data_IF_027167899681
#
_entry.id   IF_027167899681
#
_cell.length_a   1.000
_cell.length_b   1.000
_cell.length_c   1.000
_cell.angle_alpha   90.00
_cell.angle_beta   90.00
_cell.angle_gamma   90.00
#
_symmetry.space_group_name_H-M   'P 1'
#
loop_
_entity.id
_entity.type
_entity.pdbx_description
1 polymer ?
#
# COMPACT_ATOMS: atom_id res chain seq x y z
N UNK A 1 -20.72 -12.04 -13.30
CA UNK A 1 -22.38 -11.96 -13.53
C UNK A 1 -22.99 -10.98 -14.34
N UNK A 2 -23.81 -11.82 -15.09
CA UNK A 2 -24.20 -11.03 -16.45
C UNK A 2 -25.31 -10.25 -15.95
N UNK A 3 -25.41 -8.52 -16.98
CA UNK A 3 -25.63 -7.55 -16.92
C UNK A 3 -27.72 -7.86 -16.54
N UNK A 4 -27.83 -8.68 -17.06
CA UNK A 4 -28.94 -8.99 -16.90
C UNK A 4 -29.49 -9.79 -15.53
N UNK A 5 -28.78 -9.81 -14.60
CA UNK A 5 -29.04 -10.87 -13.28
C UNK A 5 -29.06 -9.35 -12.25
N UNK A 6 -28.53 -8.07 -12.87
CA UNK A 6 -28.48 -7.10 -11.85
C UNK A 6 -30.08 -5.84 -11.93
N UNK A 7 -31.23 -6.08 -12.66
CA UNK A 7 -31.81 -5.34 -13.71
C UNK A 7 -32.75 -5.09 -12.34
N UNK A 8 -33.16 -6.73 -12.01
CA UNK A 8 -34.27 -6.52 -10.50
C UNK A 8 -33.70 -5.73 -9.26
N UNK A 9 -32.78 -5.83 -9.05
CA UNK A 9 -32.24 -5.08 -8.11
C UNK A 9 -31.77 -3.76 -8.67
N UNK A 10 -31.36 -3.08 -9.33
CA UNK A 10 -31.49 -1.92 -10.08
C UNK A 10 -32.70 -1.30 -9.86
N UNK A 11 -33.73 -1.88 -10.73
CA UNK A 11 -34.97 -1.59 -10.81
C UNK A 11 -35.49 -1.20 -9.16
N UNK A 12 -35.80 -1.96 -8.12
CA UNK A 12 -35.40 -1.72 -7.29
C UNK A 12 -35.06 -1.31 -6.39
N UNK A 13 -33.50 -0.22 -6.50
CA UNK A 13 -32.66 0.44 -6.24
C UNK A 13 -33.41 1.78 -6.52
N UNK A 14 -33.78 2.32 -8.04
CA UNK A 14 -34.38 3.20 -8.72
C UNK A 14 -36.04 3.77 -7.93
N UNK A 15 -36.81 2.39 -7.08
CA UNK A 15 -37.89 2.89 -7.30
C UNK A 15 -37.66 3.38 -5.28
N UNK A 16 -36.60 3.25 -4.54
CA UNK A 16 -36.59 4.05 -3.67
C UNK A 16 -36.10 5.24 -3.11
N UNK A 17 -34.76 5.37 -4.79
CA UNK A 17 -34.43 6.87 -5.24
C UNK A 17 -35.43 7.83 -5.52
N UNK A 18 -34.72 9.32 -4.39
CA UNK A 18 -35.68 10.73 -5.20
C UNK A 18 -35.06 11.19 -6.58
N UNK A 19 -35.32 11.85 -7.68
CA UNK A 19 -35.29 11.79 -8.25
C UNK A 19 -34.48 13.06 -8.43
N UNK A 20 -33.98 13.69 -7.52
CA UNK A 20 -32.44 14.84 -7.00
C UNK A 20 -31.04 13.53 -6.90
N UNK A 21 -31.99 12.48 -6.24
CA UNK A 21 -30.61 10.95 -5.81
C UNK A 21 -30.20 10.60 -7.03
N UNK A 22 -31.15 10.41 -8.17
CA UNK A 22 -30.88 9.36 -9.12
C UNK A 22 -29.61 10.27 -10.30
N UNK A 23 -30.04 11.72 -10.31
CA UNK A 23 -29.61 12.62 -11.20
C UNK A 23 -28.23 13.07 -10.90
N UNK A 24 -27.73 12.68 -9.15
CA UNK A 24 -26.53 13.10 -8.36
C UNK A 24 -25.89 11.83 -9.04
N UNK A 25 -26.69 10.84 -8.81
CA UNK A 25 -25.88 9.18 -8.91
C UNK A 25 -25.29 8.60 -10.22
N UNK A 26 -26.41 9.04 -11.51
CA UNK A 26 -26.00 9.78 -12.84
C UNK A 26 -24.75 10.41 -13.20
N UNK A 27 -25.15 11.44 -12.67
CA UNK A 27 -23.84 12.91 -12.94
C UNK A 27 -22.74 12.25 -12.24
N UNK A 28 -22.43 11.67 -11.12
CA UNK A 28 -21.42 11.35 -10.26
C UNK A 28 -20.78 9.89 -10.74
N UNK A 29 -21.92 8.76 -11.59
CA UNK A 29 -21.06 8.00 -12.18
C UNK A 29 -20.78 8.41 -13.78
N UNK A 30 -21.33 8.88 -14.49
CA UNK A 30 -20.61 9.45 -15.73
C UNK A 30 -19.15 10.75 -15.57
N UNK A 31 -19.46 11.30 -14.19
CA UNK A 31 -17.92 12.05 -13.86
C UNK A 31 -16.84 11.00 -13.32
N UNK A 32 -17.43 9.80 -12.81
CA UNK A 32 -16.33 8.84 -12.09
C UNK A 32 -15.40 7.80 -13.53
N UNK A 33 -16.85 7.58 -14.28
CA UNK A 33 -16.66 6.48 -15.59
C UNK A 33 -15.43 7.59 -16.28
N UNK A 34 -15.57 9.39 -16.68
CA UNK A 34 -14.58 9.61 -17.90
C UNK A 34 -13.44 10.33 -16.99
N UNK A 35 -13.42 10.20 -15.32
CA UNK A 35 -12.05 10.56 -14.74
C UNK A 35 -11.53 9.22 -14.67
N UNK A 36 -12.15 7.75 -14.75
CA UNK A 36 -11.65 6.71 -14.59
C UNK A 36 -10.59 6.50 -15.96
N UNK A 37 -11.54 6.98 -17.19
CA UNK A 37 -11.23 6.98 -18.84
C UNK A 37 -9.62 8.52 -18.59
N UNK A 38 -9.73 9.26 -17.92
CA UNK A 38 -8.70 10.27 -18.25
C UNK A 38 -7.67 10.11 -17.22
N UNK A 39 -7.54 9.61 -15.99
CA UNK A 39 -6.53 8.82 -14.77
C UNK A 39 -6.12 7.38 -15.32
N UNK A 40 -6.24 6.77 -16.10
CA UNK A 40 -5.51 5.95 -17.23
C UNK A 40 -3.97 6.95 -17.70
N UNK A 41 -4.20 7.80 -17.72
CA UNK A 41 -3.06 8.83 -18.27
C UNK A 41 -3.13 10.24 -17.27
N UNK A 42 -4.00 9.99 -15.99
CA UNK A 42 -3.77 11.43 -15.21
C UNK A 42 -3.05 10.61 -13.99
N UNK A 43 -2.64 9.89 -13.10
CA UNK A 43 -2.18 9.47 -11.77
C UNK A 43 -1.33 10.96 -11.18
N UNK A 44 -2.05 11.56 -10.39
CA UNK A 44 -1.37 13.00 -9.50
C UNK A 44 0.08 12.04 -8.81
N UNK A 45 0.85 12.84 -9.82
CA UNK A 45 2.49 12.07 -9.11
C UNK A 45 3.26 11.60 -10.42
N UNK A 46 2.51 11.42 -11.75
CA UNK A 46 3.77 11.83 -12.75
C UNK A 46 4.83 12.70 -13.07
N UNK A 47 4.87 13.64 -11.93
CA UNK A 47 5.93 14.82 -11.70
C UNK A 47 6.65 13.61 -10.78
N UNK A 48 7.52 13.23 -11.48
CA UNK A 48 9.01 12.64 -11.41
C UNK A 48 9.84 14.31 -10.34
N UNK A 49 9.43 13.69 -9.01
CA UNK A 49 10.08 14.95 -8.27
C UNK A 49 11.41 15.27 -8.49
N UNK A 50 11.77 16.53 -8.57
CA UNK A 50 13.69 16.64 -8.95
C UNK A 50 14.77 16.45 -7.64
N UNK A 51 15.77 15.87 -7.60
CA UNK A 51 16.26 15.35 -6.42
C UNK A 51 16.38 15.99 -5.40
N UNK A 52 16.48 17.34 -5.59
CA UNK A 52 15.93 18.13 -4.47
C UNK A 52 15.02 18.34 -3.64
N UNK A 53 13.87 18.21 -4.15
CA UNK A 53 12.46 17.68 -3.60
C UNK A 53 12.36 16.46 -2.74
N UNK A 54 13.10 15.51 -3.42
CA UNK A 54 13.45 14.02 -2.50
C UNK A 54 14.18 14.42 -1.11
N UNK A 55 14.91 15.25 -1.34
CA UNK A 55 15.82 15.91 -0.50
C UNK A 55 14.96 16.25 0.57
N UNK A 56 13.95 16.23 1.23
CA UNK A 56 13.22 17.13 2.04
C UNK A 56 13.50 16.73 3.31
N UNK A 57 13.80 17.81 4.08
CA UNK A 57 14.91 17.80 5.68
C UNK A 57 14.59 16.86 6.66
N UNK A 58 12.98 15.85 6.00
CA UNK A 58 12.78 14.74 7.22
C UNK A 58 13.97 13.77 6.86
N UNK A 59 14.07 13.34 5.47
CA UNK A 59 14.90 12.34 5.02
C UNK A 59 16.33 12.90 5.39
N UNK A 60 16.78 13.97 5.58
CA UNK A 60 18.08 14.26 5.34
C UNK A 60 18.48 14.21 6.95
N UNK A 61 17.90 14.05 8.04
CA UNK A 61 18.60 13.99 9.10
C UNK A 61 19.58 12.77 9.65
N UNK A 62 19.95 13.39 10.45
CA UNK A 62 21.49 12.73 10.82
C UNK A 62 21.06 11.56 11.91
N UNK A 63 19.96 11.57 12.42
CA UNK A 63 19.37 10.90 13.85
C UNK A 63 17.80 10.33 13.98
N UNK A 64 17.38 9.79 14.25
CA UNK A 64 16.10 8.98 14.53
C UNK A 64 15.04 10.30 15.03
N UNK A 65 14.17 10.48 14.24
CA UNK A 65 13.48 11.86 14.81
C UNK A 65 12.24 11.59 15.14
N UNK A 66 11.38 10.30 15.01
CA UNK A 66 10.29 9.49 15.48
C UNK A 66 10.28 9.05 16.54
N UNK A 67 9.14 9.44 17.11
CA UNK A 67 8.73 8.79 18.59
C UNK A 67 8.97 6.96 18.19
N UNK A 68 9.64 6.81 19.38
CA UNK A 68 9.81 4.91 19.36
C UNK A 68 8.82 5.02 20.86
N UNK A 69 7.43 3.86 20.14
CA UNK A 69 7.35 3.44 21.52
C UNK A 69 8.22 2.00 22.12
N UNK A 70 8.00 1.79 23.20
CA UNK A 70 8.42 0.53 23.78
C UNK A 70 7.52 -0.51 22.86
N UNK A 71 8.27 -1.34 22.02
CA UNK A 71 8.13 -2.81 21.59
C UNK A 71 8.30 -4.03 21.62
N UNK A 72 7.50 -4.95 22.56
CA UNK A 72 7.46 -6.60 22.26
C UNK A 72 8.34 -6.44 21.60
N UNK A 73 9.32 -7.94 21.97
CA UNK A 73 9.98 -8.17 20.73
C UNK A 73 9.97 -10.11 20.75
N UNK A 74 10.29 -10.38 19.68
CA UNK A 74 10.02 -11.65 19.93
C UNK A 74 11.21 -12.60 18.66
N UNK A 75 12.20 -12.80 19.68
CA UNK A 75 13.16 -13.52 18.29
C UNK A 75 12.94 -14.68 17.72
N UNK A 76 11.82 -15.12 18.01
CA UNK A 76 11.43 -16.31 16.96
C UNK A 76 10.67 -15.44 15.86
N UNK A 77 9.91 -14.80 16.16
CA UNK A 77 9.12 -13.86 14.73
C UNK A 77 10.44 -13.33 14.02
N UNK A 78 11.53 -12.47 14.82
CA UNK A 78 12.10 -12.03 13.91
C UNK A 78 13.44 -12.62 13.43
N UNK A 79 13.68 -14.02 13.93
CA UNK A 79 14.29 -14.96 13.26
C UNK A 79 13.36 -15.23 11.57
N UNK A 80 11.97 -15.27 11.56
CA UNK A 80 11.39 -16.05 10.60
C UNK A 80 11.63 -14.60 9.76
N UNK A 81 11.04 -13.22 10.22
CA UNK A 81 11.51 -12.19 9.75
C UNK A 81 12.57 -12.37 8.51
N UNK A 82 13.64 -12.28 9.23
CA UNK A 82 14.99 -12.11 8.56
C UNK A 82 14.80 -14.17 7.20
N UNK A 83 14.40 -14.67 7.90
CA UNK A 83 14.53 -16.01 6.87
C UNK A 83 13.29 -15.73 5.49
N UNK A 84 12.47 -14.91 5.49
CA UNK A 84 11.44 -14.95 4.07
C UNK A 84 10.49 -14.96 4.86
N UNK A 85 9.97 -14.55 6.28
CA UNK A 85 8.29 -15.20 6.37
C UNK A 85 7.97 -13.92 7.16
N UNK A 86 6.41 -13.41 6.67
CA UNK A 86 5.59 -12.36 7.14
C UNK A 86 4.87 -12.88 7.61
N UNK A 87 3.91 -12.17 8.81
CA UNK A 87 3.19 -12.39 9.62
C UNK A 87 2.22 -11.34 9.01
N UNK A 88 0.63 -12.60 8.21
CA UNK A 88 -0.84 -11.79 7.65
C UNK A 88 -1.62 -12.22 9.05
N UNK A 89 -2.03 -11.45 9.82
CA UNK A 89 -3.24 -11.87 10.88
C UNK A 89 -3.10 -13.15 11.53
N UNK A 90 -1.82 -13.08 12.15
CA UNK A 90 -1.31 -14.34 12.68
C UNK A 90 -0.44 -15.19 11.91
N UNK A 91 -0.85 -15.47 10.50
CA UNK A 91 -0.47 -16.58 10.38
C UNK A 91 0.56 -16.47 9.27
N UNK A 92 2.16 -17.01 9.05
CA UNK A 92 3.56 -16.60 8.53
C UNK A 92 3.44 -17.14 7.22
N UNK A 93 3.55 -16.16 6.03
CA UNK A 93 3.62 -16.53 4.74
C UNK A 93 4.86 -16.39 4.55
N UNK A 94 5.84 -17.23 3.43
CA UNK A 94 7.06 -17.27 2.96
C UNK A 94 6.62 -15.89 1.59
N UNK A 95 7.45 -14.75 1.73
CA UNK A 95 7.55 -13.85 0.72
C UNK A 95 8.06 -14.95 -0.56
N UNK A 96 7.60 -14.67 -2.01
CA UNK A 96 7.68 -15.31 -3.00
C UNK A 96 9.02 -13.90 -3.52
N UNK A 97 9.40 -14.85 -4.99
CA UNK A 97 10.53 -14.22 -5.35
C UNK A 97 8.84 -13.19 -6.54
N UNK A 98 7.83 -13.76 -7.04
CA UNK A 98 7.05 -13.28 -8.01
C UNK A 98 6.59 -12.23 -7.91
N UNK A 99 6.63 -10.88 -8.82
CA UNK A 99 6.04 -9.49 -8.90
C UNK A 99 3.99 -9.97 -8.35
N UNK A 100 3.60 -10.76 -8.85
CA UNK A 100 2.48 -11.22 -8.19
C UNK A 100 2.03 -11.44 -7.10
N UNK A 101 3.13 -12.14 -5.97
CA UNK A 101 3.16 -12.33 -4.06
C UNK A 101 2.37 -10.71 -4.16
N UNK A 102 2.64 -9.50 -4.41
CA UNK A 102 2.18 -8.65 -3.76
C UNK A 102 0.70 -7.80 -4.40
N UNK A 103 0.19 -8.78 -5.07
CA UNK A 103 -1.45 -8.57 -5.32
C UNK A 103 -1.81 -9.88 -5.30
N UNK A 104 -1.37 -11.12 -4.61
CA UNK A 104 -2.01 -12.53 -4.14
C UNK A 104 -2.29 -12.62 -2.82
N UNK A 105 -3.83 -12.94 -2.60
CA UNK A 105 -3.84 -12.74 -1.05
C UNK A 105 -3.08 -14.15 -1.10
N UNK A 106 -2.40 -14.02 0.56
CA UNK A 106 -1.26 -14.94 0.97
C UNK A 106 -1.67 -16.39 1.36
N UNK A 107 -3.15 -16.30 2.30
CA UNK A 107 -4.04 -16.79 2.64
C UNK A 107 -4.77 -18.04 1.86
N UNK A 108 -5.19 -17.15 0.98
CA UNK A 108 -6.42 -17.68 -0.02
C UNK A 108 -6.17 -17.84 -1.10
N UNK A 109 -4.94 -17.64 -1.65
CA UNK A 109 -4.20 -17.40 -3.14
C UNK A 109 -4.78 -16.90 -4.31
N UNK A 110 -5.88 -16.13 -3.61
CA UNK A 110 -6.45 -15.66 -4.78
C UNK A 110 -5.87 -14.04 -5.20
N UNK A 111 -6.18 -13.96 -6.60
CA UNK A 111 -5.19 -12.68 -6.96
C UNK A 111 -5.94 -11.56 -7.54
N UNK A 112 -5.57 -10.17 -7.07
CA UNK A 112 -6.14 -8.79 -7.05
C UNK A 112 -6.11 -8.87 -8.49
N UNK A 113 -6.85 -7.64 -9.52
CA UNK A 113 -6.58 -7.27 -10.59
C UNK A 113 -5.73 -6.04 -10.70
N UNK A 114 -4.79 -6.27 -11.48
CA UNK A 114 -3.92 -4.89 -11.84
C UNK A 114 -4.56 -4.44 -12.90
N UNK A 115 -5.44 -3.68 -12.29
CA UNK A 115 -6.33 -2.50 -13.21
C UNK A 115 -5.54 -1.39 -12.17
N UNK A 116 -6.60 0.00 -12.82
CA UNK A 116 -6.16 0.95 -12.40
C UNK A 116 -7.39 0.89 -11.44
N UNK A 117 -6.77 1.61 -10.13
CA UNK A 117 -7.87 1.17 -8.82
C UNK A 117 -9.20 1.50 -8.73
N UNK A 118 -9.60 2.79 -9.24
CA UNK A 118 -10.97 2.76 -9.08
C UNK A 118 -11.85 1.75 -9.89
N UNK A 119 -11.21 0.95 -10.97
CA UNK A 119 -11.86 -0.12 -11.86
C UNK A 119 -12.20 -1.65 -10.81
N UNK A 120 -11.01 -1.68 -9.45
CA UNK A 120 -10.98 -2.72 -8.65
C UNK A 120 -12.57 -2.89 -7.86
N UNK A 121 -13.32 -4.06 -8.23
CA UNK A 121 -14.37 -4.80 -7.32
C UNK A 121 -14.06 -5.26 -6.32
N UNK A 122 -13.88 -4.62 -4.63
CA UNK A 122 -13.28 -4.89 -3.63
C UNK A 122 -14.05 -5.12 -2.58
N UNK A 123 -16.01 -4.85 -2.77
CA UNK A 123 -16.90 -4.46 -2.16
C UNK A 123 -17.14 -5.99 -1.40
N UNK A 124 -17.94 -6.47 -0.45
CA UNK A 124 -18.48 -7.84 0.06
C UNK A 124 -19.04 -8.40 -1.29
N UNK A 125 -18.99 -9.99 -1.59
CA UNK A 125 -19.58 -10.63 -3.01
C UNK A 125 -18.70 -10.42 -3.88
N UNK A 126 -17.49 -9.97 -4.47
CA UNK A 126 -16.39 -9.45 -5.12
C UNK A 126 -16.10 -10.90 -5.44
N UNK A 127 -15.07 -11.19 -7.39
CA UNK A 127 -14.74 -12.72 -7.72
C UNK A 127 -13.65 -12.91 -7.09
N UNK A 128 -12.87 -11.87 -6.23
CA UNK A 128 -11.24 -12.40 -5.95
C UNK A 128 -11.42 -12.83 -4.27
N UNK A 129 -12.31 -11.92 -3.45
CA UNK A 129 -12.19 -12.33 -2.21
C UNK A 129 -12.16 -11.29 -0.97
N UNK A 130 -11.45 -11.49 0.40
CA UNK A 130 -11.03 -9.84 1.25
C UNK A 130 -10.70 -9.52 1.38
N UNK A 131 -10.58 -8.22 0.86
CA UNK A 131 -9.19 -7.33 0.86
C UNK A 131 -8.03 -6.91 1.39
N UNK A 132 -8.75 -7.21 2.73
CA UNK A 132 -8.75 -6.68 4.10
C UNK A 132 -6.78 -7.53 3.91
N UNK A 133 -6.93 -9.23 3.69
CA UNK A 133 -6.08 -9.58 3.93
C UNK A 133 -5.02 -9.16 2.96
N UNK A 134 -4.94 -8.86 1.71
CA UNK A 134 -4.21 -8.43 0.95
C UNK A 134 -3.46 -7.16 1.55
N UNK A 135 -4.48 -6.28 2.13
CA UNK A 135 -4.28 -5.15 2.69
C UNK A 135 -3.09 -5.33 3.94
N UNK A 136 -3.40 -6.31 4.39
CA UNK A 136 -2.63 -6.95 5.96
C UNK A 136 -1.12 -6.60 5.61
N UNK A 137 -0.83 -7.40 4.53
CA UNK A 137 0.34 -7.57 3.86
C UNK A 137 1.08 -6.14 3.48
N UNK A 138 0.23 -5.25 2.54
CA UNK A 138 0.66 -4.24 1.60
C UNK A 138 0.73 -2.74 3.01
N UNK A 139 0.98 -3.33 4.06
CA UNK A 139 1.07 -2.38 4.85
C UNK A 139 2.37 -2.23 5.05
N UNK A 140 3.21 -3.41 4.98
CA UNK A 140 4.54 -3.32 4.96
C UNK A 140 5.48 -2.71 6.52
N UNK A 141 3.99 -3.35 7.55
CA UNK A 141 4.23 -3.19 8.85
C UNK A 141 5.82 -4.02 9.21
N UNK A 142 6.29 -5.00 8.57
CA UNK A 142 7.23 -5.98 8.26
C UNK A 142 8.73 -5.27 8.53
N UNK A 143 8.71 -4.31 7.79
CA UNK A 143 9.87 -3.48 7.33
C UNK A 143 10.53 -2.59 8.92
N UNK A 144 9.16 -2.29 9.23
CA UNK A 144 9.44 -1.41 10.63
C UNK A 144 9.92 -2.27 11.85
N UNK A 145 9.41 -3.68 11.64
CA UNK A 145 9.91 -4.78 12.24
C UNK A 145 11.60 -4.95 12.44
N UNK A 146 11.94 -5.18 10.58
CA UNK A 146 13.48 -5.32 10.27
C UNK A 146 13.54 -4.40 10.64
N UNK A 147 14.01 -2.70 10.49
CA UNK A 147 14.19 -1.72 10.89
C UNK A 147 14.61 -2.16 12.49
N UNK A 148 14.43 -2.54 13.13
CA UNK A 148 14.00 -2.64 14.80
C UNK A 148 15.27 -3.84 15.60
N UNK A 149 15.11 -4.54 14.60
CA UNK A 149 16.03 -6.20 14.32
C UNK A 149 17.21 -5.09 14.15
N UNK A 150 17.43 -4.41 13.25
CA UNK A 150 18.89 -3.82 12.53
C UNK A 150 19.13 -2.36 13.81
N UNK A 151 18.55 -1.67 14.35
CA UNK A 151 18.94 -0.54 15.22
C UNK A 151 19.03 -1.62 16.33
N UNK A 152 18.59 -2.10 16.82
CA UNK A 152 18.62 -2.80 18.23
C UNK A 152 20.00 -3.90 18.50
N UNK A 153 20.29 -4.48 17.35
CA UNK A 153 20.90 -5.67 16.87
C UNK A 153 22.11 -5.46 16.15
N UNK A 154 23.29 -4.89 16.19
CA UNK A 154 24.48 -5.04 15.57
C UNK A 154 25.15 -5.80 14.47
N UNK A 155 24.82 -7.17 15.56
CA UNK A 155 25.29 -8.64 14.80
C UNK A 155 24.42 -9.21 13.75
N UNK A 156 23.13 -8.33 13.96
CA UNK A 156 21.88 -8.90 12.71
C UNK A 156 21.86 -7.59 11.76
N UNK A 157 22.16 -6.95 11.70
CA UNK A 157 21.97 -5.48 11.26
C UNK A 157 22.10 -5.47 9.85
N UNK A 158 23.28 -5.96 9.35
CA UNK A 158 23.26 -6.25 7.80
C UNK A 158 22.37 -7.00 7.38
N UNK A 159 22.05 -8.33 7.73
CA UNK A 159 21.02 -9.34 7.48
C UNK A 159 19.57 -8.26 7.01
N UNK A 160 19.36 -7.69 8.26
CA UNK A 160 18.26 -7.07 8.58
C UNK A 160 17.61 -6.01 7.60
N UNK A 161 18.80 -5.06 7.34
CA UNK A 161 18.74 -3.97 6.50
C UNK A 161 18.56 -4.66 4.50
N UNK A 162 19.45 -5.64 4.63
CA UNK A 162 19.34 -5.93 3.28
C UNK A 162 18.53 -6.51 3.14
N UNK A 163 17.49 -7.25 4.14
CA UNK A 163 15.73 -7.96 3.57
C UNK A 163 15.19 -6.78 3.28
N UNK A 164 14.96 -6.08 4.27
CA UNK A 164 13.97 -4.52 4.27
C UNK A 164 14.28 -3.99 2.82
N UNK A 165 15.40 -3.98 2.38
CA UNK A 165 15.59 -2.93 1.29
C UNK A 165 15.55 -4.09 -0.01
N UNK A 166 15.07 -5.25 0.32
CA UNK A 166 14.95 -6.29 -1.02
C UNK A 166 13.17 -6.52 -0.88
N UNK A 167 12.65 -6.29 0.49
CA UNK A 167 11.60 -6.65 0.21
C UNK A 167 10.71 -5.10 -0.41
N UNK A 168 11.25 -4.24 0.25
CA UNK A 168 11.22 -2.96 -0.58
C UNK A 168 11.06 -2.49 -1.86
N UNK A 169 11.94 -2.98 -2.16
CA UNK A 169 12.59 -3.29 -3.70
C UNK A 169 11.50 -3.81 -4.53
N UNK A 170 11.36 -5.18 -4.01
CA UNK A 170 10.53 -5.96 -5.12
C UNK A 170 9.11 -5.32 -4.48
N UNK A 171 8.31 -4.64 -3.94
CA UNK A 171 6.62 -4.39 -3.44
C UNK A 171 7.35 -2.91 -4.18
N UNK A 172 8.03 -2.45 -4.55
CA UNK A 172 8.01 -0.59 -5.28
C UNK A 172 7.79 -0.95 -6.73
N UNK A 173 8.58 -2.01 -7.59
CA UNK A 173 8.52 -2.83 -8.51
C UNK A 173 7.30 -3.14 -9.08
N UNK A 174 6.90 -3.99 -8.03
CA UNK A 174 5.88 -4.36 -8.40
C UNK A 174 4.55 -3.85 -8.17
N UNK A 175 4.36 -2.47 -7.55
CA UNK A 175 3.32 -1.64 -7.64
C UNK A 175 3.40 -0.17 -8.05
N UNK A 176 3.04 0.45 -9.54
CA UNK A 176 3.04 1.03 -10.18
C UNK A 176 1.82 1.94 -9.60
N UNK A 177 1.84 3.35 -9.03
CA UNK A 177 1.15 4.17 -9.13
C UNK A 177 -0.27 4.22 -9.16
N UNK A 178 -1.41 3.95 -8.66
CA UNK A 178 -2.52 3.58 -9.06
C UNK A 178 -2.39 2.66 -9.47
N UNK A 179 -2.25 2.18 -9.57
CA UNK A 179 -2.64 0.55 -10.46
C UNK A 179 -2.70 -0.94 -9.23
N UNK A 180 -3.63 -1.36 -9.05
CA UNK A 180 -3.72 -2.82 -8.26
C UNK A 180 -4.54 -2.13 -7.22
N UNK A 181 -4.70 -3.10 -6.09
CA UNK A 181 -5.30 -3.35 -5.29
C UNK A 181 -5.02 -2.31 -3.76
N UNK A 182 -3.97 -2.08 -3.73
CA UNK A 182 -3.19 -1.23 -2.97
C UNK A 182 -2.84 0.05 -3.06
N UNK A 183 -3.89 0.90 -3.67
CA UNK A 183 -4.41 1.95 -3.93
C UNK A 183 -6.04 2.93 -3.94
N UNK A 184 -6.35 1.08 -3.41
CA UNK A 184 -8.01 1.69 -3.21
C UNK A 184 -8.33 2.29 -1.90
N UNK A 185 -7.84 2.22 -0.69
CA UNK A 185 -7.92 2.98 0.43
C UNK A 185 -6.45 4.27 0.50
N UNK A 186 -7.37 5.42 0.95
CA UNK A 186 -6.03 6.63 1.81
C UNK A 186 -6.14 6.14 3.12
N UNK A 187 -6.12 5.21 3.56
CA UNK A 187 -6.10 5.35 4.80
C UNK A 187 -5.10 3.98 5.22
N UNK A 188 -5.01 2.62 3.77
CA UNK A 188 -4.35 1.94 3.95
C UNK A 188 -2.56 2.39 3.52
N UNK A 189 -2.51 3.09 2.62
CA UNK A 189 -2.17 4.38 1.77
C UNK A 189 -1.14 4.77 2.91
N UNK A 190 -1.85 6.00 4.11
CA UNK A 190 -1.39 6.39 4.94
C UNK A 190 -0.46 5.24 6.25
N UNK A 191 -1.49 4.29 6.34
CA UNK A 191 -0.49 3.19 7.36
C UNK A 191 0.35 3.01 6.61
N UNK A 192 0.63 2.80 5.46
CA UNK A 192 1.99 2.13 4.70
C UNK A 192 3.19 3.01 5.20
N UNK A 193 2.57 4.61 4.81
CA UNK A 193 3.51 5.68 4.39
C UNK A 193 4.05 5.94 6.34
N UNK A 194 3.33 5.80 7.10
CA UNK A 194 3.85 5.50 8.34
C UNK A 194 4.52 4.27 8.92
N UNK A 195 4.58 3.07 8.16
CA UNK A 195 5.75 2.14 8.17
C UNK A 195 6.54 2.38 7.76
N UNK A 196 6.74 2.84 6.80
CA UNK A 196 7.82 3.22 5.95
C UNK A 196 8.70 4.61 6.51
N UNK A 197 8.30 5.42 6.99
CA UNK A 197 9.11 6.54 7.79
C UNK A 197 9.71 6.26 8.65
N UNK A 198 8.70 5.13 9.59
CA UNK A 198 9.31 4.68 10.60
C UNK A 198 10.49 3.52 10.25
N UNK A 199 9.96 2.53 9.80
CA UNK A 199 11.24 1.84 9.10
C UNK A 199 12.51 2.98 8.71
N UNK A 200 12.69 3.55 7.86
CA UNK A 200 13.61 4.47 7.23
C UNK A 200 14.68 5.14 8.23
N UNK A 201 13.81 6.01 9.05
CA UNK A 201 13.75 6.79 10.38
C UNK A 201 15.11 6.32 11.13
N UNK A 202 15.00 4.66 11.58
CA UNK A 202 15.70 3.80 12.12
C UNK A 202 16.97 3.24 11.90
N UNK A 203 16.81 3.37 10.32
CA UNK A 203 18.08 2.85 8.98
C UNK A 203 18.84 3.76 8.26
N UNK A 204 18.50 5.28 8.71
CA UNK A 204 18.67 5.88 7.43
C UNK A 204 20.17 5.68 7.31
N UNK A 205 21.25 5.48 8.57
CA UNK A 205 22.57 5.88 8.36
C UNK A 205 23.21 4.09 7.69
N UNK A 206 22.19 3.45 7.29
CA UNK A 206 22.88 2.33 6.78
C UNK A 206 21.85 1.89 5.39
N UNK A 207 21.10 2.31 5.33
CA UNK A 207 20.36 2.33 3.71
C UNK A 207 21.05 2.52 2.53
N UNK A 208 20.55 2.15 1.89
CA UNK A 208 20.92 2.96 0.53
C UNK A 208 20.34 4.29 0.15
N UNK A 209 20.90 5.36 -0.93
CA UNK A 209 20.43 6.48 -1.14
C UNK A 209 18.97 5.58 -2.27
N UNK A 210 19.36 4.55 -2.84
CA UNK A 210 17.56 4.06 -3.41
C UNK A 210 17.08 3.81 -2.46
N UNK A 211 17.11 3.71 -1.61
CA UNK A 211 16.01 3.30 -0.76
C UNK A 211 15.35 4.68 0.09
N UNK A 212 16.29 5.96 0.62
CA UNK A 212 15.78 6.93 0.44
C UNK A 212 15.08 7.19 -0.58
N UNK A 213 14.98 7.54 -2.23
CA UNK A 213 14.61 7.55 -3.41
C UNK A 213 13.22 7.14 -3.29
N UNK A 214 12.98 5.74 -3.31
CA UNK A 214 11.61 4.91 -3.55
C UNK A 214 11.13 5.00 -2.39
N UNK A 215 11.37 5.44 -1.07
CA UNK A 215 10.67 6.14 -0.38
C UNK A 215 10.17 7.49 -0.73
N UNK A 216 10.74 8.44 -1.05
CA UNK A 216 10.43 9.79 -1.40
C UNK A 216 9.53 9.90 -2.46
N UNK A 217 9.34 8.60 -3.45
CA UNK A 217 8.61 8.81 -5.06
C UNK A 217 7.32 8.30 -4.17
N UNK A 218 7.56 7.00 -3.10
CA UNK A 218 6.18 6.36 -2.25
C UNK A 218 5.53 7.48 -1.41
N UNK A 219 6.32 8.35 -0.88
CA UNK A 219 5.17 9.84 -0.16
C UNK A 219 4.53 10.78 -1.22
N UNK A 220 5.38 11.08 -2.57
CA UNK A 220 4.86 11.73 -3.63
C UNK A 220 3.78 11.32 -4.15
N UNK A 221 3.32 10.18 -4.33
CA UNK A 221 1.93 9.45 -5.16
C UNK A 221 1.33 9.77 -4.11
N UNK A 222 1.56 9.23 -2.71
CA UNK A 222 0.33 8.69 -1.64
C UNK A 222 0.03 9.37 -0.95
N UNK A 223 0.87 10.99 -0.71
CA UNK A 223 0.16 12.22 0.08
C UNK A 223 -0.58 13.25 -0.63
N UNK A 224 -0.65 12.97 -1.97
CA UNK A 224 -1.55 13.74 -2.51
C UNK A 224 -2.87 12.87 -2.68
N UNK A 225 -3.23 11.50 -2.99
CA UNK A 225 -4.03 10.83 -2.85
C UNK A 225 -5.18 10.87 -1.50
N UNK A 226 -4.01 10.68 -0.61
CA UNK A 226 -4.67 10.85 0.80
C UNK A 226 -5.29 12.26 1.19
N UNK A 227 -4.45 13.30 0.70
CA UNK A 227 -4.84 14.34 1.01
C UNK A 227 -6.13 15.05 0.57
N UNK A 228 -7.10 14.54 -0.98
CA UNK A 228 -7.89 14.87 -1.39
C UNK A 228 -9.03 13.83 -0.88
N UNK A 229 -8.59 12.93 -0.21
CA UNK A 229 -9.27 12.35 0.75
C UNK A 229 -9.40 12.20 2.55
N UNK A 230 -9.10 13.30 2.82
CA UNK A 230 -9.37 13.62 4.37
C UNK A 230 -10.93 13.71 4.63
N UNK A 231 -10.91 12.81 5.91
CA UNK A 231 -12.58 12.46 6.05
C UNK A 231 -12.93 14.51 7.56
N UNK A 232 -12.95 15.81 6.75
CA UNK A 232 -12.72 16.79 7.10
C UNK A 232 -14.18 16.98 7.24
#
# INVERSE_FOLDING_TARGET
MSILGRLPWLWRRLSVMSPGEIRWRLQAGLSDGLARIGERFRWPGQRSLSKEQLAAGFLQADTPRLFMPPCARNAQDEQRLLAGELPVFGRWVPVRSEASFWHTDPLFRAEWPQLPYRQIDYRPGNATGDVRIIWELNRLQHLFALAMVAHQEPARRQAAVQRLEADLHAWYSANPPGIGVNYLSAMEEALRLISLFHAYDLIRQWASPETGAMLAEIAAHHAPHIQQRLSL
#
